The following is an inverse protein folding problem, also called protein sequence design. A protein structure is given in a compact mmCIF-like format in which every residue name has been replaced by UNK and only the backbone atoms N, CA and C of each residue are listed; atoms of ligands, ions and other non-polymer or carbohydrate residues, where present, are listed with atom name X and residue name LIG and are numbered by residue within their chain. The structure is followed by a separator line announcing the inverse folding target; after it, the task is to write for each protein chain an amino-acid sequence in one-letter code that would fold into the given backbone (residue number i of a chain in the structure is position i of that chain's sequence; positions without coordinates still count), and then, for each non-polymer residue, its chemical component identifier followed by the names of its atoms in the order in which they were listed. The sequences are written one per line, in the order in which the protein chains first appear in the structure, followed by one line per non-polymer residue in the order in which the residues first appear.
data_IF_264229296652
#
_entry.id   IF_264229296652
#
_cell.length_a   1.000
_cell.length_b   1.000
_cell.length_c   1.000
_cell.angle_alpha   90.00
_cell.angle_beta   90.00
_cell.angle_gamma   90.00
#
_symmetry.space_group_name_H-M   'P 1'
#
loop_
_entity.id
_entity.type
_entity.pdbx_description
1 polymer ?
#
# COMPACT_ATOMS: atom_id res chain seq x y z
N UNK A 1 -21.28 28.41 -32.98
CA UNK A 1 -21.80 28.15 -34.57
C UNK A 1 -23.06 29.11 -34.60
N UNK A 2 -22.23 29.93 -36.07
CA UNK A 2 -23.26 30.55 -36.15
C UNK A 2 -23.80 30.48 -37.55
N UNK A 3 -23.72 28.86 -37.92
CA UNK A 3 -24.43 28.27 -39.34
C UNK A 3 -23.78 28.77 -40.59
N UNK A 4 -22.90 29.01 -40.47
CA UNK A 4 -21.51 29.02 -41.83
C UNK A 4 -21.09 28.06 -41.46
N UNK A 5 -20.77 26.68 -42.81
CA UNK A 5 -20.40 25.66 -43.15
C UNK A 5 -19.06 25.52 -42.87
N UNK A 6 -17.94 26.46 -42.91
CA UNK A 6 -17.09 26.24 -42.82
C UNK A 6 -16.16 25.61 -41.40
N UNK A 7 -16.87 25.44 -40.28
CA UNK A 7 -16.18 24.99 -39.01
C UNK A 7 -16.71 23.69 -39.32
N UNK A 8 -17.54 22.72 -40.03
CA UNK A 8 -18.36 21.59 -39.40
C UNK A 8 -17.42 20.28 -39.90
N UNK A 9 -16.55 19.84 -40.71
CA UNK A 9 -15.93 19.18 -41.19
C UNK A 9 -14.75 18.12 -40.55
N UNK A 10 -14.06 18.98 -39.93
CA UNK A 10 -12.72 18.03 -39.30
C UNK A 10 -12.51 19.24 -37.57
N UNK A 11 -13.55 19.86 -36.90
CA UNK A 11 -13.38 20.81 -35.42
C UNK A 11 -13.46 19.45 -34.84
N UNK A 12 -13.05 19.33 -34.21
CA UNK A 12 -12.50 17.76 -32.91
C UNK A 12 -13.57 19.05 -31.95
N UNK A 13 -13.42 19.90 -31.59
CA UNK A 13 -13.96 20.30 -30.38
C UNK A 13 -14.81 21.60 -31.32
N UNK A 14 -16.16 21.56 -31.06
CA UNK A 14 -17.30 22.76 -31.64
C UNK A 14 -17.03 24.01 -30.73
N UNK A 15 -16.51 25.25 -31.39
CA UNK A 15 -16.79 26.40 -30.78
C UNK A 15 -18.01 27.39 -31.26
N UNK A 16 -18.33 28.12 -29.84
CA UNK A 16 -19.17 29.36 -30.90
C UNK A 16 -18.52 30.42 -31.97
N UNK A 17 -18.89 31.47 -31.77
CA UNK A 17 -18.75 32.46 -32.54
C UNK A 17 -17.66 33.16 -32.07
N UNK A 18 -16.84 34.03 -32.93
CA UNK A 18 -15.36 34.79 -32.82
C UNK A 18 -15.75 36.24 -33.06
N UNK A 19 -16.44 36.74 -32.09
CA UNK A 19 -16.99 38.09 -32.53
C UNK A 19 -16.11 38.88 -32.79
N UNK A 20 -15.39 39.03 -31.78
CA UNK A 20 -14.00 40.13 -31.67
C UNK A 20 -13.36 39.88 -32.21
N UNK A 21 -13.48 38.45 -33.14
CA UNK A 21 -11.94 38.32 -34.12
C UNK A 21 -10.34 38.50 -33.91
N UNK A 22 -10.27 38.00 -32.48
CA UNK A 22 -8.94 38.08 -31.98
C UNK A 22 -8.11 36.57 -32.19
N UNK A 23 -9.34 35.35 -32.58
CA UNK A 23 -8.45 34.57 -32.80
C UNK A 23 -9.10 32.97 -31.42
N UNK A 24 -10.21 33.41 -30.29
CA UNK A 24 -10.32 32.99 -29.45
C UNK A 24 -12.10 33.06 -29.69
N UNK A 25 -12.69 31.68 -29.80
CA UNK A 25 -14.35 31.43 -29.67
C UNK A 25 -14.70 32.81 -28.44
N UNK A 26 -16.07 33.07 -28.07
CA UNK A 26 -16.75 33.72 -27.45
C UNK A 26 -17.41 32.96 -26.72
N UNK A 27 -17.63 31.52 -26.99
CA UNK A 27 -18.65 30.50 -26.38
C UNK A 27 -18.06 29.23 -26.78
N UNK A 28 -18.11 28.49 -26.18
CA UNK A 28 -18.06 26.54 -25.77
C UNK A 28 -18.92 25.72 -25.40
N UNK A 29 -18.88 24.54 -25.45
CA UNK A 29 -19.79 23.93 -24.82
C UNK A 29 -19.53 24.10 -23.36
N UNK A 30 -20.97 24.19 -22.45
CA UNK A 30 -20.91 24.22 -21.18
C UNK A 30 -19.73 25.39 -20.38
N UNK A 31 -18.75 25.92 -21.39
CA UNK A 31 -18.57 27.31 -21.09
C UNK A 31 -17.19 27.13 -19.83
N UNK A 32 -17.61 26.59 -18.68
CA UNK A 32 -17.27 26.81 -17.30
C UNK A 32 -17.99 26.37 -16.33
N UNK A 33 -18.11 24.96 -15.93
CA UNK A 33 -18.96 23.98 -15.85
C UNK A 33 -18.97 23.96 -13.77
N UNK A 34 -18.06 23.77 -13.72
CA UNK A 34 -17.37 24.78 -11.99
C UNK A 34 -17.17 25.56 -11.49
N UNK A 35 -17.64 27.14 -12.67
CA UNK A 35 -17.87 27.95 -12.20
C UNK A 35 -16.85 29.19 -12.09
N UNK A 36 -15.78 28.24 -12.55
CA UNK A 36 -14.72 29.54 -12.04
C UNK A 36 -13.76 30.62 -12.85
N UNK A 37 -12.55 31.12 -13.22
CA UNK A 37 -12.33 31.82 -13.84
C UNK A 37 -11.66 31.63 -15.32
N UNK A 38 -12.14 29.80 -15.56
CA UNK A 38 -11.27 29.40 -16.64
C UNK A 38 -12.55 28.33 -17.66
N UNK A 39 -12.55 28.53 -18.71
CA UNK A 39 -12.98 27.89 -19.78
C UNK A 39 -12.77 26.34 -20.27
N UNK A 40 -13.93 25.30 -19.43
CA UNK A 40 -13.42 24.29 -19.98
C UNK A 40 -12.34 23.91 -21.14
N UNK A 41 -12.17 24.59 -22.28
CA UNK A 41 -11.48 24.20 -22.84
C UNK A 41 -10.10 24.59 -22.54
N UNK A 42 -9.72 25.00 -21.46
CA UNK A 42 -8.47 25.46 -20.56
C UNK A 42 -8.57 25.07 -19.33
N UNK A 43 -9.19 24.46 -18.94
CA UNK A 43 -9.14 23.33 -17.71
C UNK A 43 -8.65 22.41 -17.54
N UNK A 44 -8.08 21.99 -16.73
CA UNK A 44 -7.75 20.08 -16.69
C UNK A 44 -8.84 19.40 -15.76
N UNK A 45 -9.94 20.07 -15.23
CA UNK A 45 -11.07 19.67 -14.16
C UNK A 45 -11.77 20.20 -14.28
N UNK A 46 -12.86 20.29 -15.46
CA UNK A 46 -13.64 20.74 -16.25
C UNK A 46 -14.94 21.28 -15.33
N UNK A 47 -15.25 20.48 -14.58
CA UNK A 47 -16.50 19.80 -13.35
C UNK A 47 -16.35 20.71 -12.43
N UNK A 48 -14.63 20.42 -12.34
CA UNK A 48 -14.34 20.74 -10.60
C UNK A 48 -14.38 20.19 -9.79
N UNK A 49 -14.59 18.01 -9.69
CA UNK A 49 -14.58 17.40 -9.40
C UNK A 49 -13.31 16.94 -9.14
N UNK A 50 -11.69 17.07 -9.20
CA UNK A 50 -10.93 16.74 -8.85
C UNK A 50 -10.29 15.43 -9.25
N UNK A 51 -11.82 14.77 -10.57
CA UNK A 51 -10.76 13.97 -11.36
C UNK A 51 -10.35 14.86 -12.66
N UNK A 52 -9.17 14.24 -13.65
CA UNK A 52 -8.65 15.45 -14.36
C UNK A 52 -9.82 14.79 -15.81
N UNK A 53 -9.98 15.78 -16.83
CA UNK A 53 -10.67 16.15 -18.25
C UNK A 53 -9.97 15.02 -18.82
N UNK A 54 -8.82 14.14 -18.74
CA UNK A 54 -7.95 13.57 -19.10
C UNK A 54 -8.27 12.12 -19.06
N UNK A 55 -8.20 11.97 -17.57
CA UNK A 55 -9.10 10.77 -16.84
C UNK A 55 -10.47 10.48 -17.18
N UNK A 56 -10.92 10.63 -16.72
CA UNK A 56 -12.55 10.64 -17.01
C UNK A 56 -12.87 10.70 -19.05
N UNK A 57 -11.84 11.18 -19.76
CA UNK A 57 -11.93 10.86 -21.38
C UNK A 57 -11.50 9.86 -21.70
N UNK A 58 -11.01 9.09 -20.82
CA UNK A 58 -10.66 7.59 -21.27
C UNK A 58 -9.12 7.66 -21.43
N UNK A 59 -8.37 8.86 -21.65
CA UNK A 59 -7.26 8.71 -22.27
C UNK A 59 -5.92 8.35 -21.17
N UNK A 60 -5.01 7.48 -21.82
CA UNK A 60 -4.03 7.71 -20.86
C UNK A 60 -3.16 8.80 -20.54
N UNK A 61 -2.43 8.82 -19.02
CA UNK A 61 -2.10 9.95 -18.59
C UNK A 61 -1.09 8.98 -17.62
N UNK A 62 -0.18 8.15 -18.25
CA UNK A 62 1.17 7.77 -16.99
C UNK A 62 1.56 8.00 -15.62
N UNK A 63 2.28 9.47 -16.08
CA UNK A 63 3.03 9.96 -15.34
C UNK A 63 1.88 10.92 -14.59
N UNK A 64 0.78 11.34 -15.04
CA UNK A 64 -0.48 12.06 -14.13
C UNK A 64 0.14 13.37 -13.98
N UNK A 65 0.46 14.01 -14.99
CA UNK A 65 0.60 15.84 -15.66
C UNK A 65 -0.34 16.08 -15.72
N UNK A 66 -1.52 16.09 -15.87
CA UNK A 66 -2.84 16.26 -15.79
C UNK A 66 -3.45 16.55 -17.63
N UNK A 67 -2.45 15.27 -18.63
CA UNK A 67 -2.02 15.45 -19.70
C UNK A 67 -2.50 14.31 -20.45
N UNK A 68 -2.51 14.18 -21.68
CA UNK A 68 -2.56 13.33 -22.68
C UNK A 68 -1.16 12.69 -23.18
N UNK A 69 -0.78 11.55 -22.73
CA UNK A 69 0.08 10.65 -23.19
C UNK A 69 1.15 10.83 -24.44
N UNK A 70 2.44 10.73 -25.15
CA UNK A 70 2.56 10.32 -26.34
C UNK A 70 3.50 11.86 -26.99
N UNK A 71 3.08 11.88 -28.15
CA UNK A 71 4.00 12.65 -29.16
C UNK A 71 2.95 13.92 -28.79
N UNK A 72 3.65 15.03 -29.61
CA UNK A 72 3.00 16.20 -29.38
C UNK A 72 3.25 16.59 -31.15
N UNK A 73 2.90 17.21 -31.95
CA UNK A 73 2.33 17.94 -33.31
C UNK A 73 3.59 18.91 -32.64
N UNK A 74 3.27 19.65 -34.15
CA UNK A 74 3.70 21.15 -34.47
C UNK A 74 3.14 22.21 -33.85
N UNK A 75 1.70 21.60 -33.99
CA UNK A 75 0.50 22.68 -33.62
C UNK A 75 0.69 22.63 -32.19
N UNK A 76 1.09 21.71 -31.65
CA UNK A 76 1.30 21.55 -29.89
C UNK A 76 -0.03 20.91 -29.38
N UNK A 77 -0.76 19.74 -30.64
CA UNK A 77 -1.65 18.98 -30.21
C UNK A 77 -1.21 17.26 -30.11
N UNK A 78 -1.79 16.04 -29.51
CA UNK A 78 -1.32 14.81 -29.19
C UNK A 78 -1.50 14.36 -30.46
N UNK A 79 -0.58 13.74 -30.81
CA UNK A 79 -0.45 13.35 -32.25
C UNK A 79 -1.85 12.37 -32.46
N UNK A 80 -2.06 11.34 -31.53
CA UNK A 80 -3.05 10.05 -31.44
C UNK A 80 -4.61 10.80 -31.64
N UNK A 81 -4.86 11.97 -30.81
CA UNK A 81 -5.99 13.16 -30.84
C UNK A 81 -6.41 14.10 -32.22
N UNK A 82 -4.98 14.45 -32.34
CA UNK A 82 -5.12 15.16 -34.11
C UNK A 82 -5.33 14.62 -35.16
N UNK A 83 -5.27 13.02 -35.19
CA UNK A 83 -5.18 12.04 -36.17
C UNK A 83 -6.65 11.83 -35.85
N UNK A 84 -7.79 11.78 -35.09
CA UNK A 84 -8.97 11.35 -34.98
C UNK A 84 -10.30 12.17 -35.99
N UNK A 85 -11.53 11.72 -35.98
CA UNK A 85 -11.77 12.12 -36.58
C UNK A 85 -12.75 13.29 -36.34
N UNK A 86 -13.34 12.78 -35.03
CA UNK A 86 -13.97 13.16 -34.35
C UNK A 86 -13.46 13.10 -32.98
N UNK A 87 -13.87 13.94 -31.60
CA UNK A 87 -13.64 13.93 -30.44
C UNK A 87 -15.17 13.46 -29.94
N UNK A 88 -14.94 11.92 -29.08
CA UNK A 88 -16.33 11.81 -28.01
C UNK A 88 -15.73 11.33 -26.74
N UNK A 89 -16.62 11.63 -25.97
CA UNK A 89 -15.95 11.82 -24.73
C UNK A 89 -16.98 10.69 -23.97
N UNK A 90 -16.52 9.65 -22.88
CA UNK A 90 -17.89 8.82 -22.58
C UNK A 90 -18.79 9.88 -21.76
N UNK A 91 -19.68 8.66 -21.21
CA UNK A 91 -20.76 9.50 -21.01
C UNK A 91 -22.01 8.14 -20.29
N UNK A 92 -21.25 8.09 -18.82
CA UNK A 92 -22.27 6.48 -18.14
C UNK A 92 -23.01 6.46 -17.72
N UNK A 93 -23.91 7.12 -17.51
CA UNK A 93 -25.08 6.93 -16.85
C UNK A 93 -26.07 6.91 -18.51
N UNK A 94 -25.83 7.73 -19.35
CA UNK A 94 -26.60 7.68 -20.84
C UNK A 94 -27.76 9.01 -20.77
N UNK A 95 -27.36 9.48 -19.84
CA UNK A 95 -28.25 11.23 -19.16
C UNK A 95 -27.01 12.25 -19.34
N UNK A 96 -27.71 13.30 -18.43
CA UNK A 96 -26.60 14.65 -18.49
C UNK A 96 -25.78 14.71 -19.73
N UNK A 97 -24.49 14.86 -18.97
CA UNK A 97 -23.35 15.53 -20.18
C UNK A 97 -22.55 14.38 -19.83
N UNK A 98 -21.61 14.43 -20.88
CA UNK A 98 -19.96 13.87 -20.54
C UNK A 98 -19.51 13.92 -19.48
N UNK A 99 -18.73 12.60 -18.68
CA UNK A 99 -18.23 12.17 -17.76
C UNK A 99 -17.35 13.54 -17.00
N UNK A 100 -16.39 13.98 -18.22
CA UNK A 100 -16.03 15.15 -18.11
C UNK A 100 -16.37 16.99 -17.89
N UNK A 101 -18.32 16.69 -17.58
CA UNK A 101 -18.78 17.83 -16.92
C UNK A 101 -20.09 17.11 -16.22
N UNK A 102 -19.21 16.18 -15.24
CA UNK A 102 -20.54 15.63 -14.84
C UNK A 102 -20.26 15.31 -13.44
N UNK A 103 -20.99 15.81 -12.75
CA UNK A 103 -20.09 15.42 -11.21
C UNK A 103 -20.25 14.20 -10.26
N UNK A 104 -21.17 13.46 -11.03
CA UNK A 104 -21.82 12.26 -10.50
C UNK A 104 -22.12 11.15 -12.00
N UNK A 105 -20.98 10.83 -12.65
CA UNK A 105 -20.89 10.00 -13.45
C UNK A 105 -21.67 9.26 -13.74
N UNK A 106 -22.38 8.44 -12.90
CA UNK A 106 -22.93 7.18 -13.05
C UNK A 106 -24.03 7.24 -12.18
N UNK A 107 -24.60 8.61 -12.01
CA UNK A 107 -25.91 9.31 -11.57
C UNK A 107 -26.98 8.30 -10.79
N UNK A 108 -25.57 7.99 -9.51
CA UNK A 108 -25.99 6.95 -8.40
C UNK A 108 -26.78 7.72 -7.14
N UNK A 109 -26.36 9.08 -7.26
CA UNK A 109 -26.89 10.54 -6.13
C UNK A 109 -25.06 10.30 -5.44
N UNK A 110 -24.06 10.14 -5.38
CA UNK A 110 -23.22 10.07 -4.93
C UNK A 110 -22.11 10.91 -6.04
N UNK A 111 -21.50 11.98 -5.41
CA UNK A 111 -20.37 12.78 -6.20
C UNK A 111 -19.18 12.08 -6.58
N UNK A 112 -18.68 12.05 -8.01
CA UNK A 112 -17.66 11.68 -7.82
C UNK A 112 -16.35 11.91 -7.53
N UNK A 113 -16.37 12.81 -7.01
CA UNK A 113 -15.09 13.69 -5.93
C UNK A 113 -14.80 12.57 -4.80
N UNK A 114 -15.52 11.91 -4.42
CA UNK A 114 -16.39 11.21 -3.35
C UNK A 114 -16.03 9.60 -3.51
N UNK A 115 -16.29 9.32 -4.48
CA UNK A 115 -16.47 7.77 -5.17
C UNK A 115 -14.37 7.22 -5.63
N UNK A 116 -14.15 8.76 -6.22
CA UNK A 116 -12.60 8.28 -6.88
C UNK A 116 -11.92 8.42 -5.61
N UNK A 117 -12.11 8.78 -4.54
CA UNK A 117 -10.70 8.50 -3.54
C UNK A 117 -11.58 7.32 -2.11
N UNK A 118 -10.50 6.45 -2.02
CA UNK A 118 -10.86 5.58 -0.98
C UNK A 118 -11.15 6.57 0.61
N UNK A 119 -12.06 5.91 0.87
CA UNK A 119 -12.71 6.50 2.71
C UNK A 119 -11.57 7.02 3.52
N UNK A 120 -10.39 6.15 3.62
CA UNK A 120 -9.25 6.19 4.00
C UNK A 120 -8.72 7.51 4.12
N UNK A 121 -8.38 7.60 2.58
CA UNK A 121 -7.44 8.57 1.69
C UNK A 121 -8.52 9.78 1.53
N UNK A 122 -9.91 10.13 1.41
CA UNK A 122 -10.21 11.22 0.92
C UNK A 122 -10.09 12.61 1.81
N UNK A 123 -9.98 13.40 0.72
CA UNK A 123 -9.28 15.16 0.74
C UNK A 123 -10.97 15.79 0.67
N UNK A 124 -11.12 16.59 1.58
CA UNK A 124 -11.81 17.71 0.91
C UNK A 124 -11.27 18.50 0.34
N UNK A 125 -11.80 19.27 -0.57
CA UNK A 125 -11.75 19.82 -1.84
C UNK A 125 -11.55 21.49 -0.85
N UNK A 126 -10.34 21.94 -1.26
CA UNK A 126 -9.87 23.71 -0.41
C UNK A 126 -10.82 24.64 -1.03
N UNK A 127 -11.24 24.41 -2.33
CA UNK A 127 -12.12 25.49 -3.02
C UNK A 127 -11.42 26.85 -3.32
N UNK A 128 -9.62 26.02 -3.92
CA UNK A 128 -8.52 27.10 -4.00
C UNK A 128 -7.73 26.38 -5.05
N UNK A 129 -7.29 27.24 -6.50
CA UNK A 129 -6.41 26.77 -7.28
C UNK A 129 -5.16 27.59 -7.02
N UNK A 130 -4.01 27.30 -6.83
CA UNK A 130 -3.01 28.50 -6.66
C UNK A 130 -2.31 28.54 -7.79
N UNK A 131 -2.54 27.68 -8.82
CA UNK A 131 -1.78 28.35 -10.04
C UNK A 131 -2.54 28.42 -11.73
N UNK A 132 -3.75 28.50 -11.38
CA UNK A 132 -4.99 28.69 -12.05
C UNK A 132 -4.71 27.26 -12.88
N UNK A 133 -5.08 26.03 -13.08
CA UNK A 133 -5.01 25.38 -13.85
C UNK A 133 -6.15 24.26 -14.24
N UNK A 134 -7.16 24.50 -13.41
CA UNK A 134 -8.32 23.56 -12.94
C UNK A 134 -8.35 22.83 -11.43
N UNK A 135 -7.25 22.43 -11.23
CA UNK A 135 -6.90 21.44 -10.51
C UNK A 135 -7.06 21.71 -9.12
N UNK A 136 -7.92 21.42 -8.18
CA UNK A 136 -7.70 21.62 -6.38
C UNK A 136 -6.80 21.53 -5.53
N UNK A 137 -5.87 22.41 -5.01
CA UNK A 137 -5.02 22.97 -4.09
C UNK A 137 -4.41 21.28 -3.46
N UNK A 138 -6.73 20.88 -2.77
CA UNK A 138 -6.30 19.54 -2.54
C UNK A 138 -5.52 18.49 -2.96
N UNK A 139 -5.59 18.04 -4.14
CA UNK A 139 -5.29 17.15 -5.50
C UNK A 139 -4.12 17.84 -6.15
N UNK A 140 -3.65 18.98 -6.51
CA UNK A 140 -2.92 18.85 -6.81
C UNK A 140 -1.16 18.64 -6.43
N UNK A 141 0.12 18.44 -7.24
CA UNK A 141 1.23 17.85 -7.03
C UNK A 141 1.89 18.58 -7.21
N UNK A 142 1.76 19.74 -8.17
CA UNK A 142 2.38 20.21 -9.09
C UNK A 142 2.08 22.14 -9.28
N UNK A 143 2.65 22.87 -8.61
CA UNK A 143 2.83 24.28 -9.02
C UNK A 143 3.18 24.89 -10.50
N UNK A 144 1.79 24.66 -11.44
CA UNK A 144 1.90 25.18 -12.62
C UNK A 144 1.42 24.43 -13.40
N UNK A 145 1.13 24.67 -14.94
CA UNK A 145 -0.21 24.03 -15.22
C UNK A 145 0.29 22.56 -15.71
N UNK A 146 -0.69 21.84 -15.06
CA UNK A 146 -0.43 19.80 -14.87
C UNK A 146 -0.54 19.66 -13.10
N UNK A 147 -0.91 18.11 -13.42
CA UNK A 147 -0.57 17.88 -11.95
C UNK A 147 -1.38 16.60 -12.09
N UNK A 148 -1.47 15.84 -10.76
CA UNK A 148 -2.19 14.28 -10.56
C UNK A 148 -3.50 14.39 -10.58
N UNK A 149 -3.95 15.31 -9.86
CA UNK A 149 -5.45 15.48 -9.55
C UNK A 149 -5.55 13.97 -8.54
N UNK A 150 -7.32 13.75 -8.52
CA UNK A 150 -7.69 12.43 -7.90
C UNK A 150 -7.49 11.35 -8.32
N UNK A 151 -6.67 10.38 -7.75
CA UNK A 151 -6.14 9.30 -8.00
C UNK A 151 -7.54 8.17 -7.86
N UNK A 152 -7.88 7.98 -8.90
CA UNK A 152 -9.51 7.13 -9.39
C UNK A 152 -9.15 5.80 -8.28
N UNK A 153 -10.00 5.39 -7.43
CA UNK A 153 -10.31 4.15 -6.92
C UNK A 153 -10.59 2.72 -7.94
N UNK A 154 -10.30 1.58 -7.85
CA UNK A 154 -11.41 0.60 -8.02
C UNK A 154 -11.24 -0.62 -7.28
N UNK A 155 -12.69 -0.28 -6.26
CA UNK A 155 -12.71 -1.11 -5.19
C UNK A 155 -12.80 -2.67 -5.12
N UNK A 156 -13.46 -3.07 -5.79
CA UNK A 156 -13.62 -4.79 -6.54
C UNK A 156 -12.64 -5.52 -7.37
N UNK A 157 -11.79 -4.34 -8.04
CA UNK A 157 -10.67 -4.80 -9.09
C UNK A 157 -11.08 -5.18 -10.30
N UNK A 158 -12.67 -5.02 -10.88
CA UNK A 158 -13.20 -5.49 -12.01
C UNK A 158 -12.58 -4.37 -12.93
N UNK A 159 -11.99 -3.43 -12.94
CA UNK A 159 -11.30 -2.65 -13.82
C UNK A 159 -12.27 -1.22 -14.13
N UNK A 160 -13.17 -0.76 -13.91
CA UNK A 160 -14.16 0.15 -14.32
C UNK A 160 -13.58 1.08 -12.43
N UNK A 161 -13.42 1.85 -12.69
CA UNK A 161 -13.38 2.89 -11.20
C UNK A 161 -14.89 2.65 -10.70
N UNK A 162 -14.38 3.48 -9.10
CA UNK A 162 -15.35 3.88 -8.04
C UNK A 162 -16.91 4.52 -8.86
N UNK A 163 -16.10 5.55 -9.09
CA UNK A 163 -17.38 6.86 -9.90
C UNK A 163 -18.02 6.74 -11.11
N UNK A 164 -17.70 5.44 -11.66
CA UNK A 164 -18.20 4.81 -12.73
C UNK A 164 -18.92 3.27 -12.81
N UNK A 165 -19.33 3.06 -11.35
CA UNK A 165 -19.27 1.55 -10.74
C UNK A 165 -21.22 1.53 -10.34
N UNK A 166 -21.74 1.31 -10.68
CA UNK A 166 -23.09 1.05 -9.80
C UNK A 166 -23.02 0.13 -8.84
N UNK A 167 -22.06 -0.86 -8.44
CA UNK A 167 -21.66 -2.25 -7.26
C UNK A 167 -20.42 -2.03 -7.16
N UNK A 168 -19.39 -0.75 -7.12
CA UNK A 168 -18.45 -0.56 -6.29
C UNK A 168 -17.38 -1.62 -5.94
N UNK A 169 -17.89 -2.29 -5.02
CA UNK A 169 -17.24 -3.19 -3.94
C UNK A 169 -17.69 -4.65 -4.86
N UNK A 170 -18.67 -4.99 -5.55
CA UNK A 170 -19.25 -5.88 -6.12
C UNK A 170 -19.61 -6.93 -5.27
N UNK A 171 -20.45 -6.90 -4.05
CA UNK A 171 -21.09 -7.35 -3.25
C UNK A 171 -22.26 -7.69 -4.05
N UNK A 172 -23.44 -7.11 -4.51
CA UNK A 172 -24.08 -7.44 -5.04
C UNK A 172 -25.92 -6.30 -4.95
N UNK A 173 -25.05 -5.63 -3.84
CA UNK A 173 -26.06 -3.99 -3.59
C UNK A 173 -25.39 -2.97 -4.52
N UNK A 174 -26.33 -1.94 -4.95
CA UNK A 174 -26.10 -1.24 -5.74
C UNK A 174 -25.78 0.44 -5.28
N UNK A 175 -24.89 1.00 -5.58
CA UNK A 175 -24.56 1.80 -4.63
C UNK A 175 -25.48 3.03 -4.17
N UNK A 176 -26.50 3.18 -4.81
CA UNK A 176 -27.32 4.22 -4.81
C UNK A 176 -27.87 3.56 -3.30
N UNK A 177 -28.13 2.30 -3.14
CA UNK A 177 -29.21 1.85 -2.31
C UNK A 177 -28.32 1.83 -1.06
N UNK A 178 -27.29 1.34 -1.47
CA UNK A 178 -25.91 1.19 -0.34
C UNK A 178 -25.91 2.78 0.47
N UNK A 179 -25.44 3.89 -0.36
CA UNK A 179 -25.36 5.50 -0.32
C UNK A 179 -26.15 6.14 1.04
N UNK A 180 -27.63 5.74 0.56
CA UNK A 180 -28.86 5.91 1.70
C UNK A 180 -29.53 4.19 2.49
N UNK A 181 -28.65 3.60 2.67
CA UNK A 181 -28.75 2.52 3.82
C UNK A 181 -28.49 2.62 5.21
N UNK A 182 -28.70 4.01 6.20
CA UNK A 182 -28.47 4.39 7.64
C UNK A 182 -27.96 3.66 8.23
N UNK A 183 -29.15 2.01 8.63
CA UNK A 183 -29.02 1.54 9.40
C UNK A 183 -28.75 0.01 8.75
N UNK A 184 -27.92 0.01 7.52
CA UNK A 184 -26.95 -1.35 7.49
C UNK A 184 -27.87 -2.72 7.12
N UNK A 185 -29.31 -2.48 6.93
CA UNK A 185 -29.86 -4.02 6.59
C UNK A 185 -30.08 -4.10 5.56
N UNK A 186 -29.78 -3.60 4.31
CA UNK A 186 -29.51 -3.89 2.93
C UNK A 186 -30.61 -3.11 2.19
N UNK A 187 -31.52 -2.18 2.97
CA UNK A 187 -32.24 -1.51 2.21
C UNK A 187 -32.00 -0.05 2.24
N UNK A 188 -32.57 0.86 1.50
CA UNK A 188 -32.66 2.36 1.79
C UNK A 188 -33.13 2.84 2.77
N UNK A 189 -32.77 3.87 3.54
CA UNK A 189 -33.70 4.34 4.49
C UNK A 189 -33.84 5.93 3.48
N UNK A 190 -33.64 6.38 2.63
CA UNK A 190 -34.59 7.47 2.04
C UNK A 190 -34.52 7.46 0.75
N UNK A 191 -35.61 7.95 0.01
CA UNK A 191 -35.74 8.18 -1.18
C UNK A 191 -35.13 8.39 -2.66
N UNK A 192 -34.49 6.70 -2.59
CA UNK A 192 -33.35 6.84 -3.77
C UNK A 192 -33.32 6.97 -5.31
N UNK A 193 -34.98 7.22 -5.49
CA UNK A 193 -35.44 7.76 -7.24
C UNK A 193 -35.01 8.44 -7.54
N UNK A 194 -34.27 8.64 -9.02
CA UNK A 194 -33.93 9.88 -9.45
C UNK A 194 -35.07 10.47 -10.01
N UNK A 195 -35.13 11.88 -9.99
CA UNK A 195 -36.14 12.58 -10.59
C UNK A 195 -36.17 13.06 -11.90
N UNK A 196 -34.84 12.80 -12.32
CA UNK A 196 -34.67 12.85 -14.30
C UNK A 196 -34.73 14.71 -13.66
N UNK A 197 -34.14 15.67 -13.40
CA UNK A 197 -33.80 16.77 -13.06
C UNK A 197 -32.66 17.35 -12.42
N UNK A 198 -32.32 17.97 -13.19
CA UNK A 198 -30.64 18.93 -12.56
C UNK A 198 -30.91 20.08 -12.79
N UNK A 199 -31.09 20.76 -11.74
CA UNK A 199 -31.74 22.10 -12.11
C UNK A 199 -30.26 23.00 -12.59
N UNK A 200 -29.62 23.35 -11.95
CA UNK A 200 -28.36 23.65 -12.60
C UNK A 200 -27.57 23.16 -12.93
N UNK A 201 -27.49 22.11 -13.55
CA UNK A 201 -27.03 21.66 -14.57
C UNK A 201 -25.36 21.01 -14.41
N UNK A 202 -25.47 20.70 -13.10
CA UNK A 202 -24.28 20.72 -12.21
C UNK A 202 -23.91 18.78 -12.41
N UNK A 203 -24.64 18.10 -12.77
CA UNK A 203 -24.33 16.67 -12.97
C UNK A 203 -25.29 16.04 -11.88
N UNK A 204 -25.58 16.48 -10.95
CA UNK A 204 -26.41 15.36 -9.39
C UNK A 204 -27.67 16.04 -9.71
N UNK A 205 -28.15 14.89 -9.60
CA UNK A 205 -29.72 14.73 -9.69
C UNK A 205 -30.41 15.51 -8.23
N UNK A 206 -31.62 16.15 -8.85
CA UNK A 206 -32.21 16.96 -7.91
C UNK A 206 -32.95 16.88 -6.96
N UNK A 207 -33.01 14.73 -6.65
CA UNK A 207 -33.34 14.16 -5.46
C UNK A 207 -31.97 14.39 -4.20
N UNK A 208 -31.06 14.19 -4.74
CA UNK A 208 -29.50 14.29 -4.49
C UNK A 208 -28.44 15.79 -3.80
N UNK A 209 -29.19 16.61 -4.98
CA UNK A 209 -28.43 17.88 -4.80
C UNK A 209 -29.20 19.01 -3.69
N UNK A 210 -28.68 19.41 -2.56
CA UNK A 210 -28.95 20.46 -1.77
C UNK A 210 -28.79 21.58 -2.43
N UNK A 211 -27.97 22.15 -2.98
CA UNK A 211 -28.27 23.77 -3.80
C UNK A 211 -28.09 23.70 -5.56
N UNK A 212 -29.22 23.34 -5.65
CA UNK A 212 -29.78 23.58 -7.28
C UNK A 212 -29.79 24.93 -7.52
N UNK A 213 -28.99 25.31 -7.24
CA UNK A 213 -29.15 26.92 -7.95
C UNK A 213 -27.16 27.28 -8.24
N UNK A 214 -26.29 25.99 -7.61
CA UNK A 214 -24.95 26.82 -7.85
C UNK A 214 -24.18 25.44 -8.46
N UNK A 215 -23.64 25.46 -9.83
CA UNK A 215 -23.22 24.37 -10.38
C UNK A 215 -21.41 23.90 -10.15
N UNK A 216 -21.28 24.12 -8.55
CA UNK A 216 -20.11 23.89 -8.24
C UNK A 216 -20.27 22.61 -7.28
N UNK A 217 -19.74 21.86 -8.00
CA UNK A 217 -19.07 20.23 -7.58
C UNK A 217 -18.53 20.33 -6.32
N UNK A 218 -19.51 20.24 -5.00
CA UNK A 218 -18.73 20.59 -3.89
C UNK A 218 -19.43 19.55 -2.72
N UNK A 219 -19.08 18.00 -2.39
CA UNK A 219 -19.59 17.13 -0.97
C UNK A 219 -18.81 18.10 0.36
N UNK A 220 -19.37 19.25 0.72
CA UNK A 220 -19.51 20.13 2.10
C UNK A 220 -20.15 19.72 3.04
N UNK A 221 -20.61 18.58 3.34
CA UNK A 221 -21.21 17.80 4.73
C UNK A 221 -20.21 17.59 5.40
N UNK A 222 -18.84 17.56 5.42
CA UNK A 222 -18.24 16.34 5.99
C UNK A 222 -16.72 17.09 6.47
N UNK A 223 -16.81 17.55 7.06
CA UNK A 223 -15.47 18.23 7.94
C UNK A 223 -14.26 16.76 8.27
N UNK A 224 -13.14 17.39 8.16
CA UNK A 224 -12.35 16.39 8.56
C UNK A 224 -12.67 15.04 9.41
N UNK A 225 -13.05 14.02 9.28
CA UNK A 225 -13.66 12.98 10.51
C UNK A 225 -14.69 12.42 10.04
N UNK A 226 -15.62 13.29 9.17
CA UNK A 226 -17.19 12.83 9.10
C UNK A 226 -18.45 13.58 9.86
N UNK A 227 -17.93 14.44 10.22
CA UNK A 227 -18.91 15.16 10.91
C UNK A 227 -19.96 16.00 10.18
N UNK A 228 -21.21 16.02 10.76
CA UNK A 228 -22.50 16.67 10.05
C UNK A 228 -22.44 18.41 10.17
N UNK A 229 -20.88 18.48 10.87
CA UNK A 229 -21.11 20.26 10.46
C UNK A 229 -19.60 20.90 9.73
N UNK A 230 -19.76 20.43 8.44
CA UNK A 230 -19.13 20.77 6.96
C UNK A 230 -19.84 22.08 6.93
N UNK A 231 -19.22 22.58 6.08
CA UNK A 231 -20.15 24.25 5.15
C UNK A 231 -21.21 23.64 5.22
N UNK A 232 -22.55 24.73 5.20
CA UNK A 232 -23.69 25.09 5.33
C UNK A 232 -24.62 25.17 3.84
N UNK A 233 -23.73 25.00 3.25
CA UNK A 233 -24.12 25.12 1.34
C UNK A 233 -23.18 24.03 0.55
N UNK A 234 -23.11 23.01 0.40
CA UNK A 234 -22.82 22.03 -0.19
C UNK A 234 -23.97 21.13 -1.35
N UNK A 235 -23.27 20.59 -2.71
CA UNK A 235 -24.19 20.10 -3.77
C UNK A 235 -24.67 19.25 -3.15
N UNK A 236 -24.26 17.99 -2.60
CA UNK A 236 -25.06 16.39 -2.26
C UNK A 236 -25.57 16.62 -1.05
N UNK A 237 -27.02 16.03 -0.98
CA UNK A 237 -27.39 15.31 0.31
C UNK A 237 -27.02 13.99 0.72
N UNK A 238 -26.58 13.19 -0.27
CA UNK A 238 -25.75 11.96 0.33
C UNK A 238 -24.75 12.41 1.21
N UNK A 239 -24.98 11.78 2.87
CA UNK A 239 -23.61 11.92 3.98
C UNK A 239 -23.05 10.92 3.35
N UNK A 240 -21.68 11.09 2.98
CA UNK A 240 -20.51 10.63 3.33
C UNK A 240 -20.54 10.13 4.52
N UNK A 241 -20.53 8.84 4.78
CA UNK A 241 -20.55 8.14 6.44
C UNK A 241 -19.03 7.53 7.19
N UNK A 242 -18.22 8.73 7.55
CA UNK A 242 -16.70 7.89 8.39
C UNK A 242 -17.02 7.57 9.50
N UNK A 243 -17.74 6.04 9.47
CA UNK A 243 -18.54 5.43 10.75
C UNK A 243 -17.29 5.40 11.90
N UNK A 244 -17.24 6.10 12.97
CA UNK A 244 -16.18 5.81 14.17
C UNK A 244 -16.60 4.86 15.60
N UNK A 245 -17.32 3.50 15.12
CA UNK A 245 -17.70 3.20 16.29
C UNK A 245 -16.83 1.74 16.87
N UNK A 246 -17.06 1.16 17.66
CA UNK A 246 -16.08 -0.15 18.46
C UNK A 246 -16.44 -1.43 18.00
N UNK A 247 -17.68 -1.26 16.91
CA UNK A 247 -17.92 -2.71 16.23
C UNK A 247 -18.01 -2.45 14.82
N UNK A 248 -17.44 -2.61 13.69
CA UNK A 248 -17.74 -2.09 12.48
C UNK A 248 -17.85 -3.09 11.74
N UNK A 249 -18.64 -2.65 10.31
CA UNK A 249 -19.41 -3.74 9.44
C UNK A 249 -18.45 -4.97 9.33
N UNK A 250 -18.92 -5.73 8.85
CA UNK A 250 -18.38 -7.44 8.66
C UNK A 250 -17.55 -7.36 7.22
N UNK A 251 -17.90 -6.66 6.59
CA UNK A 251 -17.45 -6.57 5.17
C UNK A 251 -17.09 -4.74 4.83
N UNK A 252 -16.62 -4.96 3.69
CA UNK A 252 -16.67 -2.97 2.72
C UNK A 252 -17.87 -3.02 2.44
N UNK A 253 -18.19 -1.91 2.52
CA UNK A 253 -19.71 -1.00 1.77
C UNK A 253 -18.82 0.07 1.61
N UNK A 254 -18.61 0.41 0.27
CA UNK A 254 -18.20 1.61 0.16
C UNK A 254 -18.41 3.41 0.47
N UNK A 255 -19.68 3.57 0.53
CA UNK A 255 -19.97 5.16 1.27
C UNK A 255 -20.17 5.09 2.84
N UNK A 256 -19.70 3.83 3.55
CA UNK A 256 -18.36 4.15 4.34
C UNK A 256 -19.11 3.80 5.71
N UNK A 257 -18.33 2.02 5.74
CA UNK A 257 -18.17 1.98 7.31
C UNK A 257 -17.07 0.80 7.25
N UNK A 258 -15.93 1.47 8.39
CA UNK A 258 -14.71 0.69 8.31
C UNK A 258 -14.95 -0.52 9.17
N UNK A 259 -14.79 -1.54 8.34
CA UNK A 259 -13.85 -3.10 8.86
C UNK A 259 -12.79 -1.94 9.26
N UNK A 260 -11.99 -2.06 10.66
CA UNK A 260 -10.65 -2.65 10.70
C UNK A 260 -10.02 -3.25 9.65
N UNK A 261 -9.44 -3.50 8.33
CA UNK A 261 -8.85 -3.97 7.71
C UNK A 261 -7.32 -3.57 7.60
N UNK A 262 -5.95 -3.78 8.30
CA UNK A 262 -5.27 -3.15 8.03
C UNK A 262 -4.68 -2.87 6.98
N UNK A 263 -4.53 -0.98 7.25
CA UNK A 263 -4.20 -0.16 6.31
C UNK A 263 -3.33 -0.34 5.19
N UNK A 264 -2.52 -1.57 5.53
CA UNK A 264 -1.24 -2.38 4.63
C UNK A 264 -1.72 -3.58 5.10
N UNK A 265 -1.71 -4.88 4.40
CA UNK A 265 -1.71 -5.77 4.45
C UNK A 265 -0.51 -6.99 3.91
N UNK A 266 0.12 -7.86 4.94
CA UNK A 266 1.08 -9.05 4.68
C UNK A 266 0.79 -10.19 4.21
N UNK A 267 0.36 -9.97 2.96
CA UNK A 267 -0.20 -10.89 2.30
C UNK A 267 0.67 -12.25 2.31
N UNK A 268 1.88 -12.15 2.16
CA UNK A 268 2.69 -13.35 2.54
C UNK A 268 4.24 -12.82 3.96
N UNK A 269 4.32 -13.46 4.50
CA UNK A 269 5.69 -13.09 5.24
C UNK A 269 6.54 -14.94 5.94
N UNK A 270 8.04 -14.95 5.26
CA UNK A 270 8.41 -15.83 5.10
C UNK A 270 10.09 -16.07 5.43
N UNK A 271 10.48 -16.82 6.42
CA UNK A 271 12.12 -16.65 6.39
C UNK A 271 12.24 -18.27 6.43
N UNK A 272 13.48 -18.14 5.59
CA UNK A 272 14.50 -19.19 5.55
C UNK A 272 16.42 -18.54 6.07
N UNK A 273 16.43 -19.53 7.28
CA UNK A 273 17.99 -20.02 7.98
C UNK A 273 18.60 -20.52 6.37
N UNK A 274 19.92 -19.62 6.39
CA UNK A 274 20.91 -19.76 5.76
C UNK A 274 22.36 -19.63 5.97
N UNK A 275 22.77 -20.33 7.21
CA UNK A 275 24.45 -20.60 8.17
C UNK A 275 24.21 -19.25 9.19
N UNK A 276 24.67 -18.15 9.30
CA UNK A 276 24.32 -17.17 9.71
C UNK A 276 23.44 -16.38 9.35
N UNK A 277 22.88 -16.24 8.05
CA UNK A 277 21.67 -15.10 8.15
C UNK A 277 20.67 -16.28 7.51
N UNK A 278 19.46 -14.97 8.06
CA UNK A 278 18.24 -15.27 8.30
C UNK A 278 17.60 -14.68 6.51
N UNK A 279 16.99 -14.97 5.73
CA UNK A 279 16.42 -14.20 4.08
C UNK A 279 15.13 -14.08 4.93
N UNK A 280 14.25 -13.16 4.79
CA UNK A 280 13.22 -12.56 4.89
C UNK A 280 12.57 -12.32 3.77
N UNK A 281 11.37 -12.60 3.57
CA UNK A 281 10.93 -12.60 2.14
C UNK A 281 9.19 -12.22 2.55
N UNK A 282 8.46 -11.13 2.27
CA UNK A 282 7.21 -10.78 2.25
C UNK A 282 6.63 -10.26 0.92
N UNK A 283 5.43 -10.29 0.85
CA UNK A 283 4.65 -9.60 0.42
C UNK A 283 3.54 -9.16 0.90
N UNK A 284 3.38 -7.24 0.51
CA UNK A 284 2.18 -6.25 1.07
C UNK A 284 1.71 -5.64 0.02
N UNK A 285 -0.08 -5.36 0.18
CA UNK A 285 -0.78 -4.40 -0.09
C UNK A 285 -1.06 -3.42 0.65
N UNK A 286 -0.62 -2.60 0.16
CA UNK A 286 -1.24 -1.19 0.92
C UNK A 286 -1.80 0.11 0.53
N UNK A 287 -2.96 0.49 1.43
CA UNK A 287 -3.76 1.37 1.16
C UNK A 287 -3.53 2.76 1.50
N UNK A 288 -2.36 2.88 1.83
CA UNK A 288 -1.60 4.05 2.62
C UNK A 288 -0.33 3.87 2.19
N UNK A 289 0.40 5.35 2.37
CA UNK A 289 2.16 5.11 2.03
C UNK A 289 2.90 4.52 2.78
N UNK A 290 3.67 3.49 2.63
CA UNK A 290 4.33 2.93 3.56
C UNK A 290 5.90 3.92 3.42
N UNK A 291 6.27 4.48 4.89
CA UNK A 291 7.54 5.07 4.80
C UNK A 291 8.36 3.84 4.78
N UNK A 292 8.59 3.09 6.19
CA UNK A 292 9.47 2.07 5.70
C UNK A 292 8.79 0.69 6.41
N UNK A 293 8.94 -0.57 6.63
CA UNK A 293 8.87 -1.77 7.35
C UNK A 293 10.32 -1.75 7.96
N UNK A 294 9.57 -2.50 9.63
CA UNK A 294 10.86 -2.64 10.86
C UNK A 294 10.87 -4.25 10.31
N UNK A 295 11.84 -5.15 10.60
CA UNK A 295 11.74 -6.26 10.63
C UNK A 295 12.33 -6.73 12.21
N UNK A 296 11.70 -7.12 12.87
CA UNK A 296 11.83 -7.29 14.35
C UNK A 296 12.30 -8.56 14.75
N UNK A 297 13.27 -9.23 15.84
CA UNK A 297 13.79 -9.89 16.03
C UNK A 297 13.80 -10.63 17.66
N UNK A 298 13.24 -11.50 17.77
CA UNK A 298 13.07 -12.38 19.27
C UNK A 298 13.81 -13.64 18.90
N UNK A 299 14.43 -13.89 20.66
CA UNK A 299 14.77 -15.11 21.02
C UNK A 299 14.14 -16.01 21.94
N UNK A 300 13.32 -14.97 22.58
CA UNK A 300 12.12 -15.49 23.52
C UNK A 300 11.01 -15.54 23.84
N UNK A 301 10.76 -15.12 22.10
CA UNK A 301 9.04 -14.84 21.72
C UNK A 301 8.20 -14.17 22.26
N UNK A 302 9.19 -13.15 23.58
CA UNK A 302 8.10 -11.73 24.30
C UNK A 302 8.65 -10.76 24.34
N UNK A 303 10.48 -10.67 24.25
CA UNK A 303 10.92 -9.30 23.45
C UNK A 303 11.21 -9.23 21.87
N UNK A 304 10.61 -8.41 21.44
CA UNK A 304 11.28 -7.92 20.09
C UNK A 304 12.31 -7.04 20.43
N UNK A 305 13.42 -6.87 19.07
CA UNK A 305 14.59 -5.81 18.93
C UNK A 305 14.21 -5.30 17.43
N UNK A 306 14.35 -4.33 17.23
CA UNK A 306 14.76 -3.94 15.83
C UNK A 306 16.03 -5.22 14.80
N UNK A 307 16.03 -5.12 13.55
CA UNK A 307 16.87 -5.96 13.33
C UNK A 307 17.50 -5.10 12.00
N UNK A 308 16.35 -5.23 11.28
CA UNK A 308 16.71 -4.69 9.48
C UNK A 308 15.36 -3.63 9.80
N UNK A 309 15.72 -2.66 8.92
CA UNK A 309 14.69 -2.08 8.47
C UNK A 309 14.99 -1.37 6.77
N UNK A 310 13.38 -1.86 6.06
CA UNK A 310 13.86 -2.10 4.27
C UNK A 310 12.34 -0.77 4.12
N UNK A 311 13.03 0.23 3.22
CA UNK A 311 12.14 1.40 3.13
C UNK A 311 10.76 1.22 2.10
N UNK A 312 9.87 1.39 2.42
CA UNK A 312 8.73 1.38 1.63
C UNK A 312 8.63 1.74 0.10
N UNK A 313 7.68 1.48 -0.63
CA UNK A 313 7.82 2.20 -1.71
C UNK A 313 5.91 3.12 -2.10
N UNK A 314 6.38 4.13 -2.91
CA UNK A 314 4.88 4.82 -2.76
C UNK A 314 3.95 4.68 -4.12
N UNK A 315 4.05 2.77 -4.10
CA UNK A 315 2.41 2.53 -4.93
C UNK A 315 1.45 1.84 -3.72
N UNK A 316 0.13 2.19 -3.86
CA UNK A 316 -0.76 1.72 -3.56
C UNK A 316 -1.36 0.84 -3.93
N UNK A 317 -2.38 0.22 -3.36
CA UNK A 317 -3.62 -1.11 -3.84
C UNK A 317 -2.86 -1.92 -4.83
N UNK A 318 -1.59 -1.92 -4.98
CA UNK A 318 -0.88 -3.40 -5.64
C UNK A 318 -0.17 -3.97 -5.26
N UNK A 319 0.40 -5.64 -5.33
CA UNK A 319 1.42 -7.32 -4.52
C UNK A 319 2.44 -6.05 -4.62
N UNK A 320 3.02 -5.55 -3.61
CA UNK A 320 4.42 -5.42 -3.22
C UNK A 320 5.37 -6.52 -2.79
N UNK A 321 6.57 -6.76 -3.60
CA UNK A 321 7.54 -7.61 -2.78
C UNK A 321 8.77 -7.15 -2.47
N UNK A 322 9.05 -7.76 -1.01
CA UNK A 322 10.02 -7.16 -0.23
C UNK A 322 10.74 -8.39 0.20
N UNK A 323 12.15 -7.63 0.32
CA UNK A 323 12.70 -8.63 1.22
C UNK A 323 13.93 -8.08 2.49
N UNK A 324 14.62 -8.99 3.08
CA UNK A 324 15.69 -8.58 4.01
C UNK A 324 16.01 -9.28 4.31
N UNK A 325 18.01 -9.36 4.73
CA UNK A 325 18.49 -10.56 5.67
C UNK A 325 19.05 -9.68 6.91
N UNK A 326 18.64 -11.01 7.79
CA UNK A 326 19.11 -10.80 8.96
C UNK A 326 20.51 -11.41 9.28
N UNK A 327 21.61 -10.74 10.33
CA UNK A 327 22.66 -11.37 10.25
C UNK A 327 22.94 -11.97 11.89
N UNK A 328 22.23 -13.29 11.93
CA UNK A 328 22.34 -14.19 13.49
C UNK A 328 23.75 -14.37 13.61
N UNK A 329 24.80 -14.00 13.09
CA UNK A 329 26.03 -14.41 13.76
C UNK A 329 26.18 -13.86 15.65
N UNK A 330 26.44 -15.00 16.50
CA UNK A 330 26.30 -14.96 18.27
C UNK A 330 25.37 -15.46 18.82
N UNK A 331 24.64 -15.28 18.17
CA UNK A 331 23.06 -15.63 18.56
C UNK A 331 22.70 -17.07 18.56
N UNK A 332 22.93 -17.47 19.84
CA UNK A 332 22.88 -19.44 20.26
C UNK A 332 21.46 -19.90 20.31
N UNK A 333 20.50 -18.80 20.48
CA UNK A 333 19.37 -19.80 20.71
C UNK A 333 18.63 -20.82 19.35
N UNK A 334 17.91 -21.64 19.30
CA UNK A 334 17.45 -22.85 18.33
C UNK A 334 16.56 -22.49 17.52
N UNK A 335 15.80 -21.69 18.14
CA UNK A 335 14.62 -21.11 17.05
C UNK A 335 14.40 -19.74 17.21
N UNK A 336 14.34 -18.78 16.29
CA UNK A 336 14.65 -17.02 15.86
C UNK A 336 12.99 -16.66 16.07
N UNK A 337 12.41 -16.35 15.97
CA UNK A 337 10.85 -15.59 15.89
C UNK A 337 11.02 -13.93 15.23
N UNK A 338 10.51 -13.58 14.34
CA UNK A 338 10.26 -12.48 13.77
C UNK A 338 8.92 -12.51 13.51
N UNK A 339 8.93 -10.85 13.63
CA UNK A 339 7.77 -9.96 12.99
C UNK A 339 8.27 -8.84 12.11
N UNK A 340 7.06 -8.11 11.49
CA UNK A 340 7.35 -6.73 10.83
C UNK A 340 6.18 -5.47 11.66
N UNK A 341 7.03 -4.56 11.96
CA UNK A 341 6.26 -3.49 12.14
C UNK A 341 6.34 -2.57 10.59
N UNK A 342 5.35 -2.00 10.21
CA UNK A 342 5.05 -1.39 8.49
C UNK A 342 4.57 -0.05 9.70
N UNK A 343 5.61 0.97 9.11
CA UNK A 343 5.22 2.47 9.26
C UNK A 343 4.57 3.40 8.02
N UNK A 344 3.44 3.80 8.05
CA UNK A 344 3.52 4.46 7.19
C UNK A 344 3.55 6.07 7.48
N UNK A 345 3.51 6.90 6.13
CA UNK A 345 3.75 8.46 6.09
C UNK A 345 3.22 9.13 7.29
N UNK A 346 1.99 8.74 7.22
CA UNK A 346 0.81 9.33 8.31
C UNK A 346 1.42 8.65 9.99
N UNK A 347 2.24 8.31 10.08
CA UNK A 347 3.00 7.47 11.27
C UNK A 347 2.63 6.35 12.51
N UNK A 348 1.45 6.00 11.63
CA UNK A 348 0.88 4.53 12.21
C UNK A 348 1.89 2.98 11.80
N UNK A 349 1.76 2.58 12.91
CA UNK A 349 2.20 1.46 12.71
C UNK A 349 1.63 0.16 12.67
N UNK A 350 1.64 -0.77 12.10
CA UNK A 350 0.86 -2.15 12.04
C UNK A 350 1.88 -3.34 12.21
N UNK A 351 1.57 -4.24 12.90
CA UNK A 351 2.12 -5.30 13.27
C UNK A 351 1.72 -6.60 12.35
N UNK A 352 3.02 -7.31 12.01
CA UNK A 352 2.37 -8.81 11.39
C UNK A 352 2.23 -9.73 12.16
N UNK A 353 1.82 -10.95 11.63
CA UNK A 353 2.27 -12.38 12.59
C UNK A 353 3.22 -12.56 12.94
N UNK A 354 3.75 -13.35 14.06
CA UNK A 354 4.91 -13.43 14.17
C UNK A 354 5.05 -14.89 13.39
N UNK A 355 6.24 -15.44 13.01
CA UNK A 355 7.22 -16.20 12.27
C UNK A 355 8.26 -16.81 13.30
N UNK A 356 8.04 -18.02 13.05
CA UNK A 356 9.45 -18.83 13.77
C UNK A 356 10.42 -19.47 12.51
N UNK A 357 11.50 -19.40 12.96
CA UNK A 357 12.88 -19.63 12.14
C UNK A 357 13.61 -20.96 13.07
N UNK A 358 13.31 -22.03 12.82
CA UNK A 358 14.11 -23.37 13.16
C UNK A 358 15.32 -23.04 12.44
N UNK A 359 16.62 -22.94 13.69
CA UNK A 359 18.12 -23.05 13.10
C UNK A 359 17.93 -24.47 12.57
N UNK A 360 18.78 -25.03 11.55
CA UNK A 360 19.48 -26.46 11.31
C UNK A 360 20.23 -26.87 12.94
N UNK A 361 19.51 -28.38 13.34
CA UNK A 361 20.83 -28.35 14.40
C UNK A 361 22.03 -28.71 14.26
N UNK A 362 22.68 -28.90 13.15
CA UNK A 362 23.78 -28.73 11.98
C UNK A 362 25.22 -27.19 12.61
N UNK A 363 24.15 -26.70 12.83
CA UNK A 363 25.25 -25.05 12.54
C UNK A 363 25.33 -24.64 13.98
N UNK A 364 24.70 -25.35 15.06
CA UNK A 364 25.34 -24.93 16.83
C UNK A 364 26.22 -25.67 16.63
N UNK A 365 27.57 -25.07 16.58
CA UNK A 365 28.86 -25.58 17.24
C UNK A 365 28.80 -25.66 18.73
N UNK A 366 28.55 -26.56 19.14
CA UNK A 366 28.58 -26.87 20.73
C UNK A 366 29.82 -28.49 20.77
N UNK A 367 29.97 -28.51 22.46
CA UNK A 367 30.89 -29.54 22.82
C UNK A 367 30.23 -30.15 24.21
N UNK A 368 30.25 -30.88 24.40
CA UNK A 368 29.69 -31.50 25.78
C UNK A 368 30.61 -32.35 26.11
N UNK A 369 31.12 -32.61 27.33
CA UNK A 369 32.04 -33.52 28.06
C UNK A 369 30.80 -34.72 28.80
N UNK A 370 31.04 -36.13 28.78
CA UNK A 370 30.13 -37.00 29.55
C UNK A 370 30.61 -38.64 29.63
N UNK A 371 30.72 -39.13 30.78
CA UNK A 371 30.05 -38.44 32.13
C UNK A 371 30.66 -37.40 32.43
N UNK A 372 30.40 -36.41 33.02
CA UNK A 372 30.94 -35.38 34.01
C UNK A 372 30.08 -35.09 35.51
N UNK A 373 31.06 -36.22 36.71
CA UNK A 373 32.28 -36.26 36.80
C UNK A 373 32.64 -37.87 35.80
N UNK A 374 33.88 -37.74 34.61
CA UNK A 374 34.72 -38.80 34.28
C UNK A 374 35.61 -39.91 34.96
N UNK A 375 34.85 -41.35 35.17
CA UNK A 375 35.90 -42.19 35.71
C UNK A 375 37.11 -42.90 34.57
N UNK A 376 36.19 -43.93 34.02
CA UNK A 376 37.05 -44.72 32.78
C UNK A 376 37.29 -44.41 31.55
N UNK A 377 36.33 -43.84 30.84
CA UNK A 377 36.14 -43.34 29.69
C UNK A 377 35.72 -42.11 29.53
N UNK A 378 36.20 -40.97 28.68
CA UNK A 378 35.89 -39.54 28.37
C UNK A 378 35.10 -39.70 26.80
N UNK A 379 33.58 -39.09 26.93
CA UNK A 379 33.05 -38.94 25.85
C UNK A 379 33.07 -37.53 25.13
N UNK A 380 33.11 -36.99 24.42
CA UNK A 380 32.78 -35.37 23.40
C UNK A 380 31.45 -35.90 22.67
N UNK A 381 30.38 -34.98 22.87
CA UNK A 381 29.65 -35.00 22.06
C UNK A 381 29.81 -33.55 21.35
N UNK A 382 30.28 -33.49 20.04
CA UNK A 382 30.99 -32.06 19.51
C UNK A 382 29.78 -31.81 18.12
N UNK A 383 29.39 -31.30 17.86
CA UNK A 383 28.25 -30.93 16.68
C UNK A 383 28.99 -29.46 15.87
N UNK A 384 29.24 -29.80 14.52
CA UNK A 384 30.26 -28.92 13.42
C UNK A 384 29.19 -28.90 11.99
N UNK A 385 29.67 -27.16 12.30
CA UNK A 385 28.86 -27.12 10.63
C UNK A 385 28.99 -27.55 9.39
N UNK A 386 30.52 -28.16 9.50
CA UNK A 386 30.96 -28.42 8.21
C UNK A 386 32.19 -29.37 8.28
N UNK A 387 32.15 -30.49 7.29
CA UNK A 387 32.72 -31.45 7.45
C UNK A 387 34.32 -31.06 7.42
N UNK A 388 35.19 -31.94 8.94
CA UNK A 388 36.66 -30.99 8.97
C UNK A 388 37.92 -31.92 9.64
N UNK A 389 38.72 -31.88 9.61
CA UNK A 389 39.90 -32.12 10.88
C UNK A 389 40.12 -31.18 12.04
N UNK A 390 39.45 -31.58 13.49
CA UNK A 390 39.89 -31.14 14.23
C UNK A 390 41.17 -31.22 15.01
N UNK A 391 41.30 -30.62 16.06
CA UNK A 391 42.78 -30.56 16.27
C UNK A 391 42.21 -30.67 18.25
N UNK A 392 42.37 -31.64 18.89
CA UNK A 392 41.81 -31.55 20.02
C UNK A 392 42.72 -32.28 21.00
N UNK A 393 42.77 -31.25 22.16
CA UNK A 393 43.80 -30.91 23.26
C UNK A 393 42.93 -31.11 24.80
N UNK A 394 43.96 -32.05 25.40
CA UNK A 394 43.45 -32.02 27.35
C UNK A 394 44.74 -31.55 28.00
N UNK A 395 43.95 -30.61 28.55
CA UNK A 395 45.24 -29.68 29.74
C UNK A 395 44.69 -29.92 31.56
N UNK A 396 45.69 -30.50 32.20
CA UNK A 396 45.64 -29.94 33.41
C UNK A 396 45.36 -28.93 33.90
N UNK A 397 45.03 -28.85 35.29
CA UNK A 397 44.60 -27.36 36.53
C UNK A 397 46.16 -26.54 35.91
N UNK A 398 47.35 -26.79 35.54
CA UNK A 398 48.47 -26.11 35.60
C UNK A 398 48.57 -25.55 33.92
N UNK A 399 48.19 -26.21 32.77
CA UNK A 399 48.11 -25.89 31.39
C UNK A 399 48.81 -27.04 31.14
N UNK A 400 49.28 -27.84 30.99
CA UNK A 400 50.16 -28.80 31.04
C UNK A 400 49.17 -29.47 30.01
N UNK A 401 49.60 -29.94 28.86
CA UNK A 401 49.23 -30.75 27.32
C UNK A 401 48.76 -32.38 28.25
N UNK A 402 48.17 -32.93 28.43
CA UNK A 402 48.15 -34.52 29.05
C UNK A 402 47.65 -35.45 28.04
N UNK A 403 46.93 -34.79 26.69
CA UNK A 403 46.69 -35.64 25.89
C UNK A 403 46.61 -35.11 24.52
N UNK A 404 46.96 -35.36 23.16
CA UNK A 404 46.64 -34.64 21.86
C UNK A 404 46.16 -35.32 21.00
N UNK A 405 45.40 -35.27 20.15
CA UNK A 405 44.40 -35.90 19.13
C UNK A 405 44.21 -34.87 17.58
N UNK A 406 44.05 -35.62 16.75
CA UNK A 406 43.37 -35.38 15.39
C UNK A 406 42.49 -36.11 15.17
N UNK A 407 41.17 -35.85 14.90
CA UNK A 407 39.85 -36.37 14.66
C UNK A 407 39.14 -35.76 13.30
N UNK A 408 38.72 -36.97 12.34
CA UNK A 408 38.28 -36.10 11.28
C UNK A 408 36.52 -35.91 11.85
N UNK A 409 35.59 -34.74 11.67
CA UNK A 409 34.16 -34.90 11.89
C UNK A 409 33.70 -34.50 11.09
N UNK A 410 32.43 -34.81 10.45
CA UNK A 410 31.55 -34.87 9.69
C UNK A 410 30.22 -33.67 10.23
N UNK A 411 30.17 -33.15 9.17
CA UNK A 411 29.02 -32.40 9.18
C UNK A 411 27.98 -32.93 9.71
N UNK A 412 27.40 -31.99 10.88
CA UNK A 412 26.18 -32.55 12.41
C UNK A 412 27.14 -32.99 13.56
N UNK A 413 26.64 -34.11 13.90
CA UNK A 413 26.38 -34.36 15.43
C UNK A 413 27.79 -35.49 15.25
N UNK A 414 29.08 -36.02 16.15
CA UNK A 414 29.94 -36.55 15.93
C UNK A 414 29.97 -36.74 17.91
N UNK A 415 30.56 -38.13 17.83
CA UNK A 415 30.75 -38.88 18.96
C UNK A 415 32.10 -39.07 19.21
N UNK A 416 33.16 -39.00 20.25
CA UNK A 416 34.37 -38.60 20.17
C UNK A 416 34.31 -39.71 21.59
N UNK A 417 35.28 -40.56 21.55
CA UNK A 417 35.59 -41.85 22.93
C UNK A 417 36.71 -41.82 23.04
N UNK A 418 37.58 -41.59 24.40
CA UNK A 418 38.85 -41.32 25.10
C UNK A 418 38.69 -42.19 26.13
N UNK A 419 39.64 -43.64 26.02
CA UNK A 419 39.85 -44.96 26.99
C UNK A 419 41.22 -43.96 27.39
N UNK A 420 41.82 -43.01 27.40
CA UNK A 420 43.05 -42.33 28.34
C UNK A 420 42.54 -42.19 29.66
N UNK A 421 41.60 -41.96 29.73
CA UNK A 421 41.20 -41.39 31.07
C UNK A 421 41.73 -42.05 32.44
N UNK A 422 41.41 -43.64 31.92
CA UNK A 422 41.86 -44.20 33.12
C UNK A 422 43.73 -44.23 33.08
N UNK A 423 44.43 -43.40 32.76
CA UNK A 423 45.92 -43.50 32.77
C UNK A 423 46.28 -42.01 33.20
N UNK A 424 45.17 -40.89 33.49
CA UNK A 424 45.53 -39.66 34.35
C UNK A 424 44.58 -39.61 35.16
N UNK A 425 45.32 -38.79 36.81
CA UNK A 425 45.21 -38.58 37.64
C UNK A 425 43.89 -38.29 38.07
N UNK A 426 43.00 -38.50 39.05
CA UNK A 426 42.19 -37.85 39.63
C UNK A 426 42.14 -36.47 39.63
N UNK A 427 41.60 -35.35 39.33
CA UNK A 427 41.53 -34.11 39.25
C UNK A 427 41.08 -33.52 38.03
N UNK A 428 41.35 -31.68 38.24
CA UNK A 428 40.32 -31.21 36.75
C UNK A 428 40.93 -31.16 35.74
N UNK A 429 40.29 -31.11 34.84
CA UNK A 429 40.86 -30.79 33.08
C UNK A 429 40.12 -30.41 32.93
N UNK A 430 40.75 -29.52 31.35
CA UNK A 430 40.49 -28.95 30.22
C UNK A 430 40.38 -29.42 28.90
N UNK A 431 39.31 -29.92 28.02
CA UNK A 431 39.41 -30.31 27.38
C UNK A 431 38.95 -29.06 25.65
N UNK A 432 39.94 -29.00 24.83
CA UNK A 432 39.79 -27.80 23.94
C UNK A 432 39.89 -28.65 22.18
N UNK A 433 38.91 -28.09 21.50
CA UNK A 433 38.38 -28.68 20.03
C UNK A 433 38.78 -27.57 19.60
N UNK A 434 39.84 -27.29 18.42
CA UNK A 434 40.00 -26.60 17.70
C UNK A 434 39.84 -27.08 16.46
N UNK A 435 38.95 -25.91 14.75
CA UNK A 435 38.83 -26.37 13.87
C UNK A 435 38.42 -25.41 12.74
N UNK A 436 39.08 -24.96 12.10
CA UNK A 436 38.76 -24.25 10.70
C UNK A 436 37.83 -22.62 11.26
N UNK A 437 38.50 -22.42 12.67
CA UNK A 437 38.27 -20.75 13.23
C UNK A 437 37.39 -21.23 14.38
N UNK A 438 36.98 -22.20 14.28
CA UNK A 438 36.33 -23.03 15.78
C UNK A 438 37.13 -22.77 16.75
N UNK A 439 36.95 -22.53 17.86
CA UNK A 439 37.64 -22.89 19.06
C UNK A 439 36.23 -23.23 20.43
N UNK A 440 36.56 -24.75 20.83
CA UNK A 440 35.88 -24.83 21.90
C UNK A 440 36.60 -25.32 23.20
N UNK A 441 36.28 -25.26 24.51
CA UNK A 441 36.62 -25.60 25.65
C UNK A 441 35.61 -25.91 26.77
N UNK A 442 35.83 -27.24 26.81
CA UNK A 442 35.12 -27.33 28.29
C UNK A 442 35.70 -28.25 28.94
N UNK A 443 35.26 -27.99 30.78
CA UNK A 443 35.76 -28.64 31.56
C UNK A 443 35.10 -29.94 32.08
N UNK A 444 35.96 -30.67 32.68
CA UNK A 444 35.42 -31.69 33.73
C UNK A 444 36.78 -32.41 34.59
N UNK A 445 35.73 -33.12 35.64
CA UNK A 445 36.50 -33.50 36.86
C UNK A 445 37.04 -34.87 36.43
N UNK A 446 37.88 -35.82 36.64
CA UNK A 446 38.31 -37.13 36.87
C UNK A 446 38.35 -37.62 38.14
N UNK A 447 37.46 -38.84 38.30
CA UNK A 447 37.65 -39.35 39.67
C UNK A 447 38.55 -40.57 39.12
N UNK A 448 39.04 -41.13 40.64
CA UNK A 448 39.74 -42.42 40.57
C UNK A 448 39.00 -43.69 39.87
#
# INVERSE_FOLDING_TARGET
NDAIAENSSNALLRTGTDVNNDGRTDSWPYKNMDGDSRPNAYDLDSDGDGITDVKEAGFTDANWDGKIDGAVNIDGRNVSVAAMPSLSFPNTDGTGRENIFDIDSDDDGIPDNVEGMSTVGYLLPTGLDSDGDGIDNAYDNYVGFGGDGVHVVDTDSDTVPDYLDSDADGDGLVDIIEGNDFNFNGQQDDNVTLTGNDTDGDGLDDRFDNDNASCKGTSAYMGNGGTTSGDASPGSITTVQHTTVTFGCPTERDWRCLPYVLSCEIVTFKAVAQDQLVRLDWAAICRQEVDHFIVERSTDHINFSQAVITPGRPVLNEIENYYAFDNITGITATVIYYRLTTVLKSGKTLLSSVIAVKRSTSDIVSMKVMPNPVKDQLQLLVNVPNSGTADIAIFDETGRMVHHSKEKLQKGSNTIVYAMAKRIQAGMYYVRLQMEGILLTERFHKLD
#
